data_IF_223669199414
#
_entry.id   IF_223669199414
#
_cell.length_a   1.000
_cell.length_b   1.000
_cell.length_c   1.000
_cell.angle_alpha   90.00
_cell.angle_beta   90.00
_cell.angle_gamma   90.00
#
_symmetry.space_group_name_H-M   'P 1'
#
loop_
_entity.id
_entity.type
_entity.pdbx_description
1 polymer ?
#
# COMPACT_ATOMS: atom_id res chain seq x y z
N UNK A 1 -6.69 2.67 28.03
CA UNK A 1 -7.10 3.62 27.98
C UNK A 1 -8.48 3.53 29.02
N UNK A 2 -8.65 4.42 29.81
CA UNK A 2 -9.79 5.03 29.96
C UNK A 2 -10.87 5.26 29.33
N UNK A 3 -12.10 5.06 29.08
CA UNK A 3 -13.84 5.32 28.45
C UNK A 3 -13.49 7.33 28.16
N UNK A 4 -13.01 7.73 29.27
CA UNK A 4 -12.86 9.25 29.23
C UNK A 4 -11.99 9.95 28.37
N UNK A 5 -10.64 9.22 28.46
CA UNK A 5 -9.64 9.46 27.51
C UNK A 5 -9.80 9.07 26.16
N UNK A 6 -10.12 7.84 25.70
CA UNK A 6 -10.65 7.43 24.68
C UNK A 6 -11.69 8.70 23.67
N UNK A 7 -12.83 9.38 24.37
CA UNK A 7 -13.39 10.38 23.53
C UNK A 7 -12.95 11.69 23.46
N UNK A 8 -11.65 11.90 24.64
CA UNK A 8 -10.58 13.26 23.99
C UNK A 8 -10.12 13.22 22.69
N UNK A 9 -9.19 11.61 22.50
CA UNK A 9 -8.10 11.34 21.33
C UNK A 9 -8.37 11.95 19.87
N UNK A 10 -7.46 12.14 19.76
CA UNK A 10 -7.78 12.38 18.25
C UNK A 10 -8.24 11.30 17.33
N UNK A 11 -8.83 11.49 16.00
CA UNK A 11 -9.61 10.36 15.12
C UNK A 11 -8.19 9.13 14.94
N UNK A 12 -7.05 9.80 14.78
CA UNK A 12 -6.07 8.31 14.33
C UNK A 12 -6.19 7.60 15.20
N UNK A 13 -5.70 8.33 16.48
CA UNK A 13 -6.24 7.56 17.96
C UNK A 13 -7.07 6.49 18.54
N UNK A 14 -7.98 7.18 18.20
CA UNK A 14 -9.43 6.45 18.16
C UNK A 14 -9.44 5.17 16.95
N UNK A 15 -9.02 5.07 16.03
CA UNK A 15 -9.10 4.48 14.90
C UNK A 15 -7.77 3.43 15.29
N UNK A 16 -6.70 3.72 15.70
CA UNK A 16 -5.88 2.59 16.83
C UNK A 16 -6.67 1.62 17.18
N UNK A 17 -7.76 1.83 17.82
CA UNK A 17 -8.70 1.32 19.06
C UNK A 17 -9.82 0.28 18.07
N UNK A 18 -10.13 1.18 17.19
CA UNK A 18 -11.68 0.67 16.69
C UNK A 18 -10.94 -0.45 15.23
N UNK A 19 -10.08 0.28 14.52
CA UNK A 19 -9.78 -0.30 13.29
C UNK A 19 -9.05 -2.03 13.76
N UNK A 20 -8.57 -2.23 14.40
CA UNK A 20 -8.41 -3.82 15.20
C UNK A 20 -9.13 -4.76 15.78
N UNK A 21 -10.09 -3.66 16.15
CA UNK A 21 -11.76 -4.58 16.81
C UNK A 21 -12.32 -4.81 15.53
N UNK A 22 -12.36 -3.85 14.54
CA UNK A 22 -13.50 -4.46 13.39
C UNK A 22 -12.86 -5.70 12.36
N UNK A 23 -11.18 -5.34 12.54
CA UNK A 23 -10.64 -5.94 11.88
C UNK A 23 -10.41 -7.55 12.55
N UNK A 24 -10.34 -7.87 13.54
CA UNK A 24 -10.69 -9.25 14.54
C UNK A 24 -11.87 -9.73 14.48
N UNK A 25 -13.07 -8.57 14.56
CA UNK A 25 -14.61 -9.30 14.27
C UNK A 25 -14.56 -9.89 12.44
N UNK A 26 -13.91 -9.67 11.76
CA UNK A 26 -13.78 -10.00 10.24
C UNK A 26 -12.92 -11.09 10.34
N UNK A 27 -11.57 -11.43 10.96
CA UNK A 27 -10.82 -12.33 11.12
C UNK A 27 -11.56 -13.72 11.75
N UNK A 28 -11.96 -13.64 12.68
CA UNK A 28 -13.30 -14.50 13.12
C UNK A 28 -14.38 -14.94 12.41
N UNK A 29 -15.03 -14.18 11.79
CA UNK A 29 -16.22 -14.06 11.14
C UNK A 29 -15.31 -15.24 9.75
N UNK A 30 -14.06 -15.04 9.44
CA UNK A 30 -13.29 -15.29 8.32
C UNK A 30 -12.54 -16.72 8.45
N UNK A 31 -12.22 -17.28 9.69
CA UNK A 31 -12.36 -18.73 10.21
C UNK A 31 -13.13 -19.94 10.40
N UNK A 32 -14.86 -18.93 10.08
CA UNK A 32 -15.70 -20.18 9.46
C UNK A 32 -16.38 -20.02 7.90
N UNK A 33 -16.15 -18.41 7.22
CA UNK A 33 -17.07 -18.73 6.57
C UNK A 33 -15.58 -18.43 4.94
N UNK A 34 -14.13 -18.37 5.30
CA UNK A 34 -13.57 -18.15 3.93
C UNK A 34 -14.08 -19.02 2.57
N UNK A 35 -14.02 -20.44 3.08
CA UNK A 35 -14.04 -20.98 1.83
C UNK A 35 -15.44 -21.25 1.52
N UNK A 36 -16.73 -20.67 2.24
CA UNK A 36 -17.59 -20.41 1.37
C UNK A 36 -18.17 -19.85 0.66
N UNK A 37 -16.96 -18.16 1.43
CA UNK A 37 -17.16 -17.29 0.28
C UNK A 37 -16.50 -17.60 -0.65
N UNK A 38 -15.43 -18.18 -0.94
CA UNK A 38 -14.53 -18.39 -1.90
C UNK A 38 -15.60 -19.39 -2.50
N UNK A 39 -16.14 -20.24 -2.35
CA UNK A 39 -16.76 -21.46 -3.17
C UNK A 39 -18.26 -20.67 -4.05
N UNK A 40 -19.08 -19.54 -3.10
CA UNK A 40 -19.56 -18.45 -3.52
C UNK A 40 -19.42 -17.45 -4.89
N UNK A 41 -18.40 -16.95 -4.57
CA UNK A 41 -17.84 -15.71 -5.58
C UNK A 41 -17.37 -16.74 -6.86
N UNK A 42 -16.46 -17.27 -6.84
CA UNK A 42 -15.83 -18.17 -7.66
C UNK A 42 -15.91 -17.94 -9.19
N UNK A 43 -15.38 -17.08 -9.86
CA UNK A 43 -15.58 -17.25 -11.20
C UNK A 43 -14.51 -16.71 -12.07
N UNK A 44 -13.67 -17.79 -12.61
CA UNK A 44 -12.76 -17.65 -13.48
C UNK A 44 -12.65 -17.40 -14.68
N UNK A 45 -13.94 -16.74 -15.03
CA UNK A 45 -14.47 -16.23 -16.48
C UNK A 45 -14.51 -14.72 -16.55
N UNK A 46 -14.84 -14.21 -15.22
CA UNK A 46 -14.78 -12.87 -14.54
C UNK A 46 -14.44 -11.97 -15.77
N UNK A 47 -14.55 -11.09 -16.46
CA UNK A 47 -13.68 -10.46 -17.45
C UNK A 47 -13.16 -9.22 -16.47
N UNK A 48 -14.29 -9.05 -15.35
CA UNK A 48 -13.04 -8.00 -14.53
C UNK A 48 -12.10 -8.44 -12.97
N UNK A 49 -12.49 -9.91 -13.26
CA UNK A 49 -11.65 -10.40 -12.02
C UNK A 49 -10.16 -10.50 -12.79
N UNK A 50 -9.85 -11.14 -14.23
CA UNK A 50 -9.52 -10.73 -15.00
C UNK A 50 -8.39 -9.61 -15.01
N UNK A 51 -9.10 -8.53 -15.57
CA UNK A 51 -8.85 -7.42 -16.22
C UNK A 51 -7.89 -7.02 -14.52
N UNK A 52 -8.45 -7.50 -13.71
CA UNK A 52 -7.68 -6.60 -12.09
C UNK A 52 -6.67 -7.27 -11.92
N UNK A 53 -6.65 -8.90 -12.03
CA UNK A 53 -4.81 -9.80 -12.00
C UNK A 53 -4.07 -9.20 -12.76
N UNK A 54 -4.43 -8.86 -14.14
CA UNK A 54 -3.47 -8.41 -15.05
C UNK A 54 -2.79 -6.77 -14.60
N UNK A 55 -3.77 -6.15 -14.06
CA UNK A 55 -3.54 -4.18 -14.06
C UNK A 55 -3.82 -3.66 -12.79
N UNK A 56 -4.26 -4.51 -11.77
CA UNK A 56 -5.14 -3.72 -10.27
C UNK A 56 -3.70 -3.56 -9.58
N UNK A 57 -2.40 -4.06 -9.74
CA UNK A 57 -1.24 -3.49 -8.89
C UNK A 57 -0.73 -2.21 -9.61
N UNK A 58 -1.00 -2.35 -11.16
CA UNK A 58 -0.46 -0.94 -11.53
C UNK A 58 -0.47 0.62 -10.84
N UNK A 59 -1.90 1.65 -9.88
CA UNK A 59 -2.09 2.50 -9.38
C UNK A 59 -1.14 2.32 -7.96
N UNK A 60 -0.82 1.46 -7.46
CA UNK A 60 0.06 1.09 -6.40
C UNK A 60 0.99 1.46 -6.74
N UNK A 61 1.97 0.30 -8.10
CA UNK A 61 3.31 0.82 -8.20
C UNK A 61 3.84 2.24 -8.97
N UNK A 62 2.65 3.10 -9.61
CA UNK A 62 3.09 4.28 -9.71
C UNK A 62 2.73 5.24 -8.53
N UNK A 63 2.17 5.09 -7.92
CA UNK A 63 2.10 5.81 -6.24
C UNK A 63 3.47 5.32 -5.12
N UNK A 64 4.19 4.61 -5.68
CA UNK A 64 5.43 4.24 -4.97
C UNK A 64 6.12 4.80 -5.78
N UNK A 65 6.20 5.18 -7.17
CA UNK A 65 7.17 5.81 -8.14
C UNK A 65 7.19 6.97 -7.27
N UNK A 66 5.91 7.97 -7.76
CA UNK A 66 5.50 8.87 -7.05
C UNK A 66 5.80 9.62 -5.80
N UNK A 67 6.29 8.48 -4.97
CA UNK A 67 6.16 8.32 -3.53
C UNK A 67 7.68 8.55 -3.34
N UNK A 68 8.85 7.65 -3.75
CA UNK A 68 10.03 7.49 -4.07
C UNK A 68 10.66 8.85 -4.55
N UNK A 69 10.25 9.57 -5.78
CA UNK A 69 10.64 10.74 -6.75
C UNK A 69 10.53 11.81 -5.68
N UNK A 70 9.26 12.06 -5.22
CA UNK A 70 9.12 12.78 -4.22
C UNK A 70 9.92 13.09 -3.11
N UNK A 71 9.95 12.05 -2.56
CA UNK A 71 11.36 11.93 -1.69
C UNK A 71 12.75 12.04 -1.78
N UNK A 72 13.25 11.81 -3.23
CA UNK A 72 14.47 11.68 -3.45
C UNK A 72 14.66 13.35 -4.04
N UNK A 73 14.08 13.96 -4.47
CA UNK A 73 14.09 15.69 -4.83
C UNK A 73 14.13 16.50 -3.53
N UNK A 74 13.25 16.01 -2.60
CA UNK A 74 13.23 16.83 -1.52
C UNK A 74 13.92 16.93 0.20
N UNK A 75 14.30 15.46 0.15
CA UNK A 75 15.41 15.22 1.05
C UNK A 75 16.49 15.24 1.13
N UNK A 76 16.92 16.51 2.86
CA UNK A 76 17.75 17.00 2.97
C UNK A 76 18.57 16.16 3.80
N UNK A 77 19.75 15.73 3.02
CA UNK A 77 20.72 14.89 3.37
C UNK A 77 22.15 15.82 3.94
N UNK A 78 22.62 16.22 5.25
CA UNK A 78 23.91 17.49 5.27
C UNK A 78 24.99 16.07 4.80
N UNK A 79 24.87 14.96 5.01
CA UNK A 79 26.36 14.34 4.75
C UNK A 79 26.07 14.05 3.18
N UNK A 80 27.31 14.21 2.68
CA UNK A 80 27.72 14.07 1.11
C UNK A 80 27.34 12.88 0.46
N UNK A 81 28.06 11.95 1.47
CA UNK A 81 28.41 10.55 0.80
C UNK A 81 26.73 10.04 0.96
N UNK A 82 26.19 9.98 2.41
CA UNK A 82 25.14 9.60 2.75
C UNK A 82 23.67 10.36 1.40
N UNK A 83 24.21 11.36 0.98
CA UNK A 83 22.74 11.90 0.23
C UNK A 83 23.06 10.61 -1.29
N UNK A 84 24.72 10.64 -1.62
CA UNK A 84 24.81 9.67 -2.57
C UNK A 84 24.52 8.41 -2.39
N UNK A 85 24.21 7.69 -1.79
CA UNK A 85 23.92 6.40 -1.23
C UNK A 85 22.28 6.39 -1.38
N UNK A 86 22.11 7.09 -0.77
CA UNK A 86 20.26 6.94 -0.51
C UNK A 86 19.98 7.85 -1.96
N UNK A 87 20.58 8.21 -2.89
CA UNK A 87 20.02 8.29 -4.08
C UNK A 87 20.24 7.24 -5.14
N UNK A 88 21.43 6.64 -5.12
CA UNK A 88 21.84 5.19 -5.36
C UNK A 88 20.63 4.30 -5.07
N UNK A 89 20.24 4.13 -3.80
CA UNK A 89 19.30 2.99 -3.97
C UNK A 89 18.07 3.81 -4.18
N UNK A 90 17.52 5.01 -4.22
CA UNK A 90 16.34 5.27 -4.77
C UNK A 90 16.22 5.08 -6.20
N UNK A 91 17.19 5.10 -7.13
CA UNK A 91 17.07 4.86 -8.19
C UNK A 91 17.15 3.43 -8.98
N UNK A 92 17.81 2.53 -7.75
CA UNK A 92 18.15 1.18 -8.00
C UNK A 92 16.49 1.01 -7.80
N UNK A 93 15.96 1.43 -6.60
CA UNK A 93 14.35 0.86 -6.17
C UNK A 93 13.37 1.11 -7.44
N UNK A 94 13.52 2.17 -7.84
CA UNK A 94 12.39 3.08 -8.95
C UNK A 94 12.75 2.07 -10.24
N UNK A 95 14.22 1.98 -10.48
CA UNK A 95 14.33 1.16 -11.80
C UNK A 95 13.64 -0.26 -11.44
N UNK A 96 13.67 -0.99 -10.35
CA UNK A 96 13.02 -2.19 -9.92
C UNK A 96 11.25 -2.13 -10.27
N UNK A 97 10.71 -0.90 -9.89
CA UNK A 97 9.45 -0.94 -9.76
C UNK A 97 9.17 -0.94 -11.28
N UNK A 98 10.32 0.02 -12.33
CA UNK A 98 9.92 0.39 -14.22
C UNK A 98 9.52 -1.23 -14.29
N UNK A 99 10.93 -1.86 -14.33
CA UNK A 99 10.94 -3.48 -14.58
C UNK A 99 9.45 -3.96 -14.23
N UNK A 100 9.20 -4.46 -13.28
CA UNK A 100 7.69 -4.57 -13.02
C UNK A 100 6.91 -4.18 -13.60
N UNK A 101 6.44 -3.50 -14.15
CA UNK A 101 5.52 -2.55 -14.82
C UNK A 101 5.96 -2.94 -16.05
N UNK A 102 7.31 -3.09 -16.60
CA UNK A 102 7.20 -3.46 -18.08
C UNK A 102 7.01 -5.03 -18.31
N UNK A 103 7.34 -5.95 -16.95
CA UNK A 103 7.03 -7.34 -16.76
C UNK A 103 5.25 -7.51 -16.76
N UNK A 104 4.83 -6.76 -16.14
CA UNK A 104 3.26 -6.96 -16.22
C UNK A 104 2.55 -6.58 -17.71
N UNK A 105 3.02 -5.27 -18.55
CA UNK A 105 2.51 -5.28 -19.76
C UNK A 105 2.44 -6.96 -20.57
N UNK A 106 4.71 -6.93 -20.74
CA UNK A 106 4.71 -8.35 -21.14
C UNK A 106 4.34 -9.80 -21.14
N UNK A 107 3.82 -9.99 -19.92
CA UNK A 107 2.71 -10.87 -19.49
C UNK A 107 1.36 -10.95 -20.35
N UNK A 108 0.84 -9.45 -20.24
CA UNK A 108 -0.94 -9.65 -20.93
C UNK A 108 -0.73 -9.64 -22.45
N UNK A 109 0.39 -9.42 -22.96
CA UNK A 109 0.85 -9.98 -24.39
C UNK A 109 1.14 -10.79 -24.81
N UNK A 110 2.11 -11.66 -23.88
CA UNK A 110 2.52 -13.13 -24.16
C UNK A 110 3.92 -12.91 -24.82
N UNK A 111 4.63 -11.70 -24.06
CA UNK A 111 6.24 -11.36 -25.15
C UNK A 111 6.71 -12.38 -23.65
N UNK A 112 7.64 -13.18 -24.19
CA UNK A 112 9.05 -13.83 -23.37
C UNK A 112 10.31 -13.35 -23.97
N UNK A 113 11.20 -13.10 -22.68
CA UNK A 113 11.91 -12.83 -22.62
C UNK A 113 13.11 -13.44 -21.55
N UNK A 114 14.20 -13.32 -21.57
CA UNK A 114 14.81 -13.70 -20.80
C UNK A 114 15.81 -12.29 -20.04
N UNK A 115 15.75 -11.72 -19.00
CA UNK A 115 16.84 -10.96 -18.28
C UNK A 115 17.94 -11.04 -18.34
N UNK A 116 18.29 -11.97 -18.98
CA UNK A 116 19.98 -12.08 -18.62
C UNK A 116 20.41 -11.95 -20.26
N UNK A 117 19.59 -11.80 -20.89
CA UNK A 117 19.53 -11.63 -23.06
C UNK A 117 20.33 -10.76 -22.72
N UNK A 118 20.48 -10.06 -24.00
CA UNK A 118 20.82 -9.22 -25.12
C UNK A 118 19.79 -7.71 -24.43
N UNK A 119 18.75 -8.30 -24.81
CA UNK A 119 17.36 -7.78 -24.67
C UNK A 119 16.66 -7.56 -23.34
N UNK A 120 17.36 -8.23 -22.32
CA UNK A 120 16.64 -8.20 -20.22
C UNK A 120 18.11 -6.95 -20.21
N UNK A 121 19.08 -6.61 -20.66
CA UNK A 121 20.21 -5.72 -20.26
C UNK A 121 19.73 -4.76 -21.21
N UNK A 122 19.21 -4.47 -22.22
CA UNK A 122 18.92 -3.04 -23.13
C UNK A 122 17.75 -2.60 -22.17
N UNK A 123 16.59 -3.64 -21.89
CA UNK A 123 15.91 -2.84 -20.84
C UNK A 123 16.05 -2.57 -19.30
N UNK A 124 16.78 -3.74 -18.58
CA UNK A 124 17.57 -2.89 -17.82
C UNK A 124 18.47 -1.10 -17.73
N UNK A 125 18.90 -0.72 -18.79
CA UNK A 125 19.51 0.09 -18.79
C UNK A 125 18.58 1.13 -19.23
N UNK A 126 17.37 0.66 -20.09
CA UNK A 126 16.50 1.88 -20.38
C UNK A 126 15.65 2.10 -19.11
N UNK A 127 15.40 1.33 -18.18
CA UNK A 127 14.11 1.34 -17.00
C UNK A 127 15.65 2.13 -16.37
N UNK A 128 16.77 2.41 -15.94
CA UNK A 128 17.67 3.32 -15.24
C UNK A 128 17.63 4.42 -15.87
N UNK A 129 17.38 4.82 -17.67
CA UNK A 129 17.54 6.12 -18.24
C UNK A 129 16.20 6.29 -18.23
N UNK A 130 14.96 6.12 -17.56
CA UNK A 130 13.51 6.42 -17.45
C UNK A 130 13.66 6.80 -16.11
N UNK A 131 14.82 6.59 -14.81
CA UNK A 131 14.17 6.48 -13.88
C UNK A 131 15.08 8.02 -13.76
N UNK A 132 16.02 8.22 -14.53
CA UNK A 132 16.77 9.08 -13.52
C UNK A 132 16.36 10.42 -14.64
N UNK A 133 15.52 10.05 -15.60
CA UNK A 133 14.80 11.47 -16.59
C UNK A 133 13.64 11.53 -15.36
N UNK A 134 12.81 10.82 -14.67
CA UNK A 134 11.87 10.91 -14.18
C UNK A 134 12.27 11.88 -12.80
N UNK A 135 13.55 11.12 -12.31
CA UNK A 135 14.06 12.38 -11.45
C UNK A 135 14.53 13.77 -11.83
N UNK A 136 14.69 14.04 -13.01
CA UNK A 136 15.37 15.48 -13.35
C UNK A 136 14.26 15.95 -13.90
N UNK A 137 13.05 15.07 -14.65
CA UNK A 137 11.74 16.28 -14.21
C UNK A 137 11.32 16.44 -12.82
N UNK A 138 11.06 15.92 -12.36
CA UNK A 138 10.85 15.62 -11.06
C UNK A 138 11.22 16.46 -9.73
N UNK A 139 12.37 16.92 -10.38
CA UNK A 139 13.84 18.27 -9.57
C UNK A 139 13.14 19.50 -10.70
N UNK A 140 12.98 19.92 -11.78
CA UNK A 140 13.29 21.06 -12.80
C UNK A 140 12.02 21.14 -12.17
N UNK A 141 10.43 20.37 -12.40
CA UNK A 141 9.11 21.28 -12.77
C UNK A 141 8.45 20.82 -11.72
N UNK A 142 8.98 20.02 -10.45
CA UNK A 142 8.07 19.99 -9.48
C UNK A 142 8.67 20.55 -8.20
N UNK A 143 9.80 20.56 -8.07
CA UNK A 143 10.83 20.84 -6.75
C UNK A 143 10.76 21.57 -5.32
N UNK A 144 9.07 22.52 -5.98
CA UNK A 144 8.69 23.47 -4.56
C UNK A 144 7.63 22.26 -4.32
N UNK A 145 7.63 21.25 -3.52
CA UNK A 145 7.09 21.10 -2.27
C UNK A 145 7.00 21.36 -0.98
N UNK A 146 5.85 21.38 -0.90
CA UNK A 146 6.10 21.97 1.02
C UNK A 146 6.25 21.00 1.55
N UNK A 147 6.92 21.45 3.09
CA UNK A 147 7.54 20.27 4.39
C UNK A 147 6.16 19.03 3.87
N UNK A 148 4.77 19.63 3.99
CA UNK A 148 3.68 18.39 4.42
C UNK A 148 3.61 17.15 3.40
N UNK A 149 4.30 17.65 2.05
CA UNK A 149 4.74 16.99 0.93
C UNK A 149 5.82 16.34 0.83
N UNK A 150 6.80 16.56 1.73
CA UNK A 150 8.06 15.93 1.83
C UNK A 150 7.92 14.88 2.99
N UNK A 151 6.81 15.03 4.25
CA UNK A 151 6.03 13.97 5.00
C UNK A 151 5.22 13.17 5.02
N UNK A 152 4.58 13.79 3.54
CA UNK A 152 3.60 12.54 2.87
C UNK A 152 4.84 11.48 2.15
N UNK A 153 5.49 11.95 1.17
CA UNK A 153 6.42 10.96 0.33
C UNK A 153 7.23 10.06 1.70
N UNK A 154 7.77 10.69 3.04
CA UNK A 154 8.42 9.70 3.71
C UNK A 154 7.97 8.67 4.15
N UNK A 155 6.36 9.21 4.52
CA UNK A 155 5.28 8.22 5.10
C UNK A 155 4.95 7.15 4.08
N UNK A 156 4.90 7.73 2.99
CA UNK A 156 4.64 6.81 1.72
C UNK A 156 5.31 5.61 1.50
N UNK A 157 7.07 5.85 1.45
CA UNK A 157 8.04 5.28 1.20
C UNK A 157 8.52 4.18 2.43
N UNK A 158 8.17 4.84 3.40
CA UNK A 158 8.03 3.43 4.49
C UNK A 158 7.47 2.94 4.99
N UNK A 159 5.84 3.41 4.35
CA UNK A 159 4.71 2.44 4.63
C UNK A 159 4.58 1.44 3.67
N UNK A 160 5.45 1.53 1.94
CA UNK A 160 5.72 0.48 1.14
C UNK A 160 6.65 -0.42 1.71
N UNK A 161 7.73 -0.23 2.18
CA UNK A 161 8.75 -0.95 2.69
C UNK A 161 8.69 -1.88 3.84
N UNK A 162 7.80 -1.20 5.03
CA UNK A 162 7.15 -1.89 5.93
C UNK A 162 6.20 -2.92 5.47
N UNK A 163 5.11 -2.82 5.12
CA UNK A 163 4.32 -3.35 4.77
C UNK A 163 4.72 -4.25 3.86
N UNK A 164 5.47 -3.93 3.18
CA UNK A 164 5.59 -5.01 1.58
C UNK A 164 6.61 -6.29 2.13
N UNK A 165 7.69 -5.79 3.53
CA UNK A 165 8.34 -6.85 3.43
C UNK A 165 7.43 -7.63 4.69
N UNK A 166 6.59 -6.94 5.38
CA UNK A 166 5.84 -8.10 6.21
C UNK A 166 4.99 -8.80 5.21
N UNK A 167 4.65 -8.09 4.37
CA UNK A 167 3.26 -8.97 3.01
C UNK A 167 4.55 -9.93 2.75
N UNK A 168 5.79 -10.12 2.03
CA UNK A 168 6.72 -11.08 1.55
C UNK A 168 6.78 -12.11 1.89
N UNK A 169 7.63 -11.52 3.21
CA UNK A 169 8.07 -12.60 4.49
C UNK A 169 7.03 -13.67 4.68
N UNK A 170 5.60 -13.38 4.89
CA UNK A 170 4.53 -14.07 5.41
C UNK A 170 3.78 -14.68 3.80
N UNK A 171 3.53 -14.17 2.75
CA UNK A 171 3.78 -15.01 1.77
C UNK A 171 4.75 -15.74 1.57
N UNK A 172 6.24 -15.76 1.20
CA UNK A 172 7.12 -16.65 1.17
C UNK A 172 6.97 -17.86 2.54
N UNK A 173 6.40 -17.30 4.05
CA UNK A 173 6.56 -18.82 5.25
C UNK A 173 4.80 -19.26 4.86
N UNK A 174 4.03 -18.83 4.68
CA UNK A 174 2.57 -19.23 5.00
C UNK A 174 1.93 -20.59 4.31
N UNK A 175 2.90 -21.09 3.23
CA UNK A 175 2.12 -22.03 2.45
C UNK A 175 0.77 -22.62 1.81
N UNK A 176 -0.06 -21.52 1.92
CA UNK A 176 -1.55 -21.30 1.70
C UNK A 176 -1.78 -21.60 0.32
N UNK A 177 -2.29 -22.75 -0.04
CA UNK A 177 -2.96 -23.00 -1.61
C UNK A 177 -4.03 -21.93 -2.17
N UNK A 178 -3.71 -21.50 -2.99
CA UNK A 178 -5.06 -20.79 -3.67
C UNK A 178 -5.98 -21.73 -4.36
N UNK A 179 -7.38 -20.94 -3.58
CA UNK A 179 -8.41 -21.70 -4.13
C UNK A 179 -8.29 -22.14 -5.52
N UNK A 180 -8.58 -21.32 -6.77
CA UNK A 180 -7.95 -21.39 -7.86
C UNK A 180 -7.25 -23.17 -8.27
N UNK A 181 -6.30 -23.20 -7.05
CA UNK A 181 -5.19 -24.08 -6.82
C UNK A 181 -5.78 -25.49 -6.53
N UNK A 182 -7.42 -25.07 -5.90
CA UNK A 182 -7.30 -26.48 -5.14
C UNK A 182 -7.49 -27.57 -5.96
N UNK A 183 -7.18 -29.07 -5.62
CA UNK A 183 -7.40 -30.14 -6.23
C UNK A 183 -8.88 -30.73 -6.43
N UNK A 184 -9.41 -31.73 -7.18
CA UNK A 184 -10.95 -32.04 -6.90
C UNK A 184 -11.03 -32.55 -5.35
N UNK A 185 -11.94 -32.56 -4.63
CA UNK A 185 -12.11 -32.37 -3.63
C UNK A 185 -11.81 -31.55 -2.53
N UNK A 186 -11.15 -30.53 -2.26
CA UNK A 186 -10.66 -29.31 -1.61
C UNK A 186 -10.09 -30.05 -0.46
N UNK A 187 -9.25 -31.07 -0.68
CA UNK A 187 -8.31 -31.93 0.48
C UNK A 187 -7.12 -30.93 0.94
N UNK A 188 -6.93 -29.70 0.08
CA UNK A 188 -5.90 -29.51 0.39
C UNK A 188 -5.64 -27.68 0.67
N UNK A 189 -6.92 -27.36 1.25
CA UNK A 189 -7.81 -26.43 1.90
C UNK A 189 -7.50 -26.84 3.36
N UNK A 190 -6.54 -24.87 3.57
CA UNK A 190 -6.26 -25.08 4.89
C UNK A 190 -6.62 -23.63 5.46
N UNK A 191 -7.36 -23.66 6.83
CA UNK A 191 -7.52 -22.46 7.29
C UNK A 191 -6.12 -21.30 7.68
N UNK A 192 -6.84 -19.78 7.15
CA UNK A 192 -6.01 -18.86 7.12
C UNK A 192 -4.86 -18.85 8.46
N UNK A 193 -5.31 -19.37 9.72
CA UNK A 193 -4.71 -19.13 10.63
C UNK A 193 -3.68 -20.48 11.20
N UNK A 194 -3.46 -21.24 10.31
CA UNK A 194 -2.54 -22.70 10.38
C UNK A 194 -1.36 -22.12 8.86
N UNK A 195 -0.70 -21.99 9.36
CA UNK A 195 0.65 -21.80 8.10
C UNK A 195 1.04 -23.54 8.20
N UNK A 196 1.16 -23.43 6.70
CA UNK A 196 2.00 -24.54 5.79
C UNK A 196 3.03 -24.98 5.93
N UNK A 197 4.17 -23.56 6.21
CA UNK A 197 5.45 -23.62 5.50
C UNK A 197 5.83 -23.51 4.42
N UNK A 198 7.20 -23.80 4.02
CA UNK A 198 7.46 -24.00 2.71
C UNK A 198 6.89 -24.54 1.58
N UNK A 199 5.83 -24.93 1.09
CA UNK A 199 5.09 -25.41 0.41
C UNK A 199 5.19 -25.18 -1.48
N UNK A 200 5.87 -23.99 -1.65
CA UNK A 200 5.68 -23.28 -2.74
C UNK A 200 4.67 -22.20 -3.22
N UNK A 201 3.72 -22.59 -2.12
CA UNK A 201 1.92 -22.38 -2.31
C UNK A 201 2.04 -20.55 -1.90
N UNK A 202 1.17 -19.65 -2.37
CA UNK A 202 1.39 -18.10 -2.07
C UNK A 202 1.01 -17.43 -2.20
N UNK A 203 -0.74 -18.30 -1.44
CA UNK A 203 -2.35 -17.44 -1.01
C UNK A 203 -2.24 -16.47 -0.10
N UNK A 204 -1.13 -16.38 0.87
CA UNK A 204 -1.74 -15.50 2.21
C UNK A 204 -0.19 -14.93 1.92
N UNK A 205 -0.25 -13.40 2.87
CA UNK A 205 -1.42 -12.74 2.18
C UNK A 205 -1.63 -12.16 0.64
N UNK A 206 -2.40 -11.35 0.68
CA UNK A 206 -2.66 -10.83 -0.75
C UNK A 206 -1.42 -9.59 -1.33
N UNK A 207 -0.95 -10.10 -2.60
CA UNK A 207 0.11 -8.60 -2.88
C UNK A 207 -0.62 -7.57 -3.81
N UNK A 208 -1.43 -8.26 -4.60
CA UNK A 208 -2.49 -7.08 -5.32
C UNK A 208 -3.55 -6.06 -4.22
N UNK A 209 -3.93 -7.08 -3.08
CA UNK A 209 -4.48 -5.91 -2.18
C UNK A 209 -3.55 -5.33 -1.30
N UNK A 210 -2.26 -5.70 -1.00
CA UNK A 210 -1.46 -5.12 -0.39
C UNK A 210 -1.09 -3.42 -1.38
N UNK A 211 -0.93 -3.43 -2.99
CA UNK A 211 -0.52 -2.86 -3.81
C UNK A 211 -1.98 -1.77 -3.81
N UNK A 212 -3.05 -2.16 -3.85
CA UNK A 212 -4.14 -1.32 -4.03
C UNK A 212 -4.43 -0.43 -2.46
N UNK A 213 -3.97 -1.10 -1.33
CA UNK A 213 -4.48 -0.45 -0.38
C UNK A 213 -3.16 0.81 0.22
N UNK A 214 -1.57 0.69 -0.25
CA UNK A 214 -0.82 1.42 -0.13
C UNK A 214 -1.58 2.80 -0.77
N UNK A 215 -2.34 2.88 -1.36
CA UNK A 215 -2.63 4.28 -1.81
C UNK A 215 -3.51 5.19 -0.35
N UNK A 216 -3.58 4.77 0.60
CA UNK A 216 -4.37 5.34 1.87
C UNK A 216 -3.73 6.69 1.71
N UNK A 217 -2.26 6.88 2.05
CA UNK A 217 -2.09 8.45 1.87
C UNK A 217 -2.01 9.30 1.53
N UNK A 218 -2.74 8.82 0.03
CA UNK A 218 -2.78 10.40 -1.20
C UNK A 218 -4.27 11.20 -0.70
N UNK A 219 -5.20 10.97 0.40
CA UNK A 219 -5.88 12.07 1.00
C UNK A 219 -4.90 13.22 1.76
N UNK A 220 -3.46 12.88 2.33
CA UNK A 220 -2.92 13.38 2.77
C UNK A 220 -2.23 15.11 2.06
N UNK A 221 -2.34 14.60 0.91
CA UNK A 221 -1.94 15.49 0.08
C UNK A 221 -3.11 16.93 0.10
N UNK A 222 -3.88 16.65 0.21
CA UNK A 222 -5.57 17.62 0.03
C UNK A 222 -5.79 18.21 1.33
N UNK A 223 -4.77 17.53 2.88
CA UNK A 223 -5.20 17.91 3.87
C UNK A 223 -5.10 19.43 4.24
N UNK A 224 -5.92 20.79 4.09
CA UNK A 224 -6.03 21.95 4.89
C UNK A 224 -5.57 22.57 3.39
N UNK A 225 -5.91 21.91 2.51
CA UNK A 225 -6.25 22.99 1.09
C UNK A 225 -7.36 22.89 0.34
N UNK A 226 -8.46 21.62 0.35
CA UNK A 226 -9.51 21.23 0.07
C UNK A 226 -10.25 20.17 1.07
N UNK A 227 -11.44 20.10 1.57
CA UNK A 227 -11.75 19.15 2.13
C UNK A 227 -12.43 18.39 1.23
N UNK A 228 -13.11 19.07 0.19
CA UNK A 228 -13.59 18.44 -0.78
C UNK A 228 -13.13 17.35 -1.19
N UNK A 229 -11.92 17.37 -2.17
CA UNK A 229 -10.65 16.46 -2.48
C UNK A 229 -9.97 15.68 -1.83
N UNK A 230 -10.07 16.42 -0.28
CA UNK A 230 -9.24 15.20 0.84
C UNK A 230 -10.31 13.98 0.68
N UNK A 231 -11.49 14.11 0.86
CA UNK A 231 -12.50 13.16 1.52
C UNK A 231 -13.06 12.33 -0.29
N UNK A 232 -13.03 13.30 -1.12
CA UNK A 232 -13.01 12.17 -2.10
C UNK A 232 -11.95 11.30 -2.13
N UNK A 233 -10.37 11.79 -2.34
CA UNK A 233 -9.43 10.66 -2.20
C UNK A 233 -9.34 9.60 -1.31
N UNK A 234 -9.85 9.83 -0.20
CA UNK A 234 -10.08 8.98 0.92
C UNK A 234 -10.83 7.85 0.12
N UNK A 235 -11.88 8.13 0.07
CA UNK A 235 -13.34 7.39 -0.42
C UNK A 235 -12.79 6.85 -1.96
N UNK A 236 -11.60 7.10 -2.57
CA UNK A 236 -11.83 6.77 -3.65
C UNK A 236 -10.45 5.84 -3.81
N UNK A 237 -9.86 5.59 -2.58
CA UNK A 237 -8.48 4.97 -2.69
C UNK A 237 -9.28 3.83 -1.49
N UNK A 238 -10.29 3.69 -0.52
CA UNK A 238 -11.12 2.47 0.12
C UNK A 238 -11.76 2.07 -1.17
N UNK A 239 -12.36 2.70 -2.08
CA UNK A 239 -13.52 1.77 -2.85
C UNK A 239 -12.02 1.22 -3.92
N UNK A 240 -10.72 1.53 -4.42
CA UNK A 240 -9.88 0.62 -4.95
C UNK A 240 -9.84 -0.65 -4.13
N UNK A 241 -9.20 0.03 -2.96
CA UNK A 241 -8.98 -1.20 -2.21
C UNK A 241 -9.98 -2.41 -1.59
N UNK A 242 -10.81 -1.98 -1.89
CA UNK A 242 -11.82 -3.24 -1.69
C UNK A 242 -12.17 -3.83 -2.64
N UNK A 243 -12.28 -2.99 -4.22
CA UNK A 243 -12.77 -3.43 -5.07
C UNK A 243 -11.42 -4.06 -5.84
N UNK A 244 -10.06 -3.99 -5.09
CA UNK A 244 -8.78 -4.87 -5.76
C UNK A 244 -9.15 -6.02 -4.78
N UNK A 245 -9.58 -6.13 -3.88
CA UNK A 245 -9.37 -6.98 -3.13
C UNK A 245 -10.81 -7.93 -3.32
N UNK A 246 -11.52 -7.64 -3.56
CA UNK A 246 -12.96 -8.51 -3.67
C UNK A 246 -12.51 -8.99 -5.19
N UNK A 247 -12.02 -8.62 -6.22
CA UNK A 247 -12.13 -9.23 -7.62
C UNK A 247 -10.68 -10.34 -7.14
N UNK A 248 -9.29 -9.93 -6.44
CA UNK A 248 -8.94 -11.50 -6.04
C UNK A 248 -9.40 -12.84 -5.82
N UNK A 249 -10.31 -12.16 -4.73
CA UNK A 249 -11.74 -13.40 -4.44
C UNK A 249 -12.35 -13.82 -5.73
N UNK A 250 -12.97 -13.07 -6.50
CA UNK A 250 -13.79 -13.43 -7.19
C UNK A 250 -13.34 -14.76 -8.85
N UNK A 251 -11.64 -14.17 -8.71
CA UNK A 251 -10.62 -14.84 -9.55
C UNK A 251 -9.91 -16.44 -8.98
N UNK A 252 -10.50 -16.49 -7.79
CA UNK A 252 -9.99 -18.08 -6.85
C UNK A 252 -8.58 -17.30 -6.49
N UNK A 253 -7.93 -16.33 -6.45
CA UNK A 253 -6.25 -15.88 -6.47
C UNK A 253 -6.36 -16.13 -5.05
N UNK A 254 -7.06 -15.76 -4.36
CA UNK A 254 -6.65 -15.46 -2.71
C UNK A 254 -8.08 -16.03 -1.45
N UNK A 255 -8.44 -16.28 -0.76
CA UNK A 255 -9.47 -16.01 -0.05
C UNK A 255 -9.25 -14.72 1.04
N UNK A 256 -10.72 -14.68 1.34
CA UNK A 256 -11.39 -13.43 1.66
C UNK A 256 -10.40 -12.83 3.67
N UNK A 257 -9.80 -13.67 3.90
CA UNK A 257 -8.73 -13.56 5.09
C UNK A 257 -6.99 -13.13 4.20
N UNK A 258 -6.94 -13.53 3.30
CA UNK A 258 -5.67 -13.24 2.83
C UNK A 258 -5.93 -11.70 2.38
N UNK A 259 -6.82 -11.21 1.53
CA UNK A 259 -6.77 -9.55 1.48
C UNK A 259 -7.31 -8.53 2.56
N UNK A 260 -8.03 -9.71 4.16
CA UNK A 260 -7.78 -8.77 5.22
C UNK A 260 -6.82 -8.94 5.79
N UNK A 261 -5.66 -9.27 5.57
CA UNK A 261 -4.53 -9.24 6.19
C UNK A 261 -4.14 -7.98 5.21
N UNK A 262 -4.13 -8.20 4.27
CA UNK A 262 -3.02 -7.33 3.68
C UNK A 262 -3.70 -5.81 3.60
N UNK A 263 -5.06 -5.60 4.26
CA UNK A 263 -5.53 -4.17 4.68
C UNK A 263 -5.03 -4.29 6.15
N UNK A 264 -5.39 -5.15 6.16
CA UNK A 264 -4.65 -5.01 8.32
C UNK A 264 -3.69 -4.19 8.55
N UNK A 265 -2.39 -5.13 7.47
CA UNK A 265 -1.15 -4.86 7.50
C UNK A 265 -0.86 -2.73 6.64
N UNK A 266 -1.64 -2.74 6.17
CA UNK A 266 -1.26 -1.66 5.48
C UNK A 266 -1.97 -0.22 6.15
N UNK A 267 -3.31 -0.54 6.86
CA UNK A 267 -3.65 0.32 7.63
C UNK A 267 -3.43 0.52 9.08
N UNK A 268 -3.04 -0.43 9.42
CA UNK A 268 -2.07 -0.08 10.97
C UNK A 268 -0.58 0.40 10.68
N UNK A 269 0.15 -0.29 10.02
CA UNK A 269 1.05 0.59 9.60
C UNK A 269 1.01 2.10 9.56
N UNK A 270 0.25 2.46 8.34
CA UNK A 270 -0.09 3.76 8.29
C UNK A 270 -0.95 4.68 9.34
N UNK A 271 -1.80 4.01 10.23
CA UNK A 271 -2.41 4.85 11.37
C UNK A 271 -0.58 5.25 12.45
N UNK A 272 -0.13 4.29 12.63
CA UNK A 272 1.02 4.63 13.26
C UNK A 272 2.09 5.33 13.06
N UNK A 273 2.43 5.19 11.64
CA UNK A 273 3.17 5.74 10.95
C UNK A 273 2.81 7.47 10.81
N UNK A 274 1.54 7.57 10.30
CA UNK A 274 0.44 9.09 10.59
C UNK A 274 0.98 9.59 12.26
N UNK A 275 0.68 8.48 13.16
CA UNK A 275 1.01 9.23 14.87
C UNK A 275 2.42 10.11 14.43
N UNK A 276 3.23 9.23 14.15
CA UNK A 276 4.91 9.47 14.31
C UNK A 276 4.99 10.99 13.66
N UNK A 277 4.46 10.94 11.80
CA UNK A 277 5.32 11.68 11.11
C UNK A 277 4.20 12.81 10.96
N UNK A 278 3.03 12.57 11.66
CA UNK A 278 2.22 13.74 11.11
C UNK A 278 1.65 14.54 12.59
N UNK A 279 2.41 15.38 12.99
CA UNK A 279 2.17 16.05 14.32
C UNK A 279 0.95 16.73 14.68
N UNK A 280 -0.23 16.66 15.71
CA UNK A 280 -0.81 17.06 15.81
C UNK A 280 -1.07 18.98 15.79
N UNK A 281 -0.93 19.18 15.09
CA UNK A 281 -1.95 20.63 14.67
C UNK A 281 -2.36 20.89 16.18
N UNK A 282 -2.74 21.90 17.25
CA UNK A 282 -3.38 21.69 18.23
C UNK A 282 -4.40 22.41 17.24
N UNK A 283 -5.49 21.22 17.08
CA UNK A 283 -7.36 21.33 16.61
C UNK A 283 -7.79 22.65 17.40
N UNK A 284 -7.25 23.32 18.56
CA UNK A 284 -7.95 24.02 19.62
C UNK A 284 -6.65 25.61 19.23
N UNK A 285 -7.51 26.47 18.61
CA UNK A 285 -6.72 28.04 19.00
C UNK A 285 -7.15 28.13 20.31
N UNK A 286 -6.55 28.16 21.52
CA UNK A 286 -6.55 28.49 22.47
C UNK A 286 -7.38 30.02 21.99
N UNK A 287 -8.60 29.80 22.70
CA UNK A 287 -9.26 31.13 23.03
C UNK A 287 -7.94 32.02 23.26
N UNK A 288 -8.07 32.89 22.56
CA UNK A 288 -7.03 34.32 22.86
C UNK A 288 -7.59 34.47 24.27
N UNK A 289 -7.83 34.52 25.42
CA UNK A 289 -8.35 35.19 26.59
C UNK A 289 -8.33 36.71 26.23
N UNK A 290 -9.28 37.04 25.70
CA UNK A 290 -9.63 38.88 25.44
C UNK A 290 -8.88 39.23 26.86
N UNK A 291 -7.59 40.13 26.73
CA UNK A 291 -7.72 40.71 28.18
C UNK A 291 -8.24 41.67 28.19
N UNK A 292 -9.50 41.83 29.51
CA UNK A 292 -10.32 42.96 29.69
C UNK A 292 -9.57 43.79 30.21
N UNK A 293 -9.04 45.02 28.96
CA UNK A 293 -9.01 46.54 29.47
C UNK A 293 -10.01 46.75 30.15
N UNK A 294 -9.24 46.52 31.72
CA UNK A 294 -9.97 47.46 32.96
C UNK A 294 -9.82 48.54 32.12
N UNK A 295 -10.83 49.38 32.09
CA UNK A 295 -11.28 51.22 31.50
C UNK A 295 -11.37 51.27 33.70
N UNK A 296 -10.70 52.21 33.92
CA UNK A 296 -11.13 52.62 35.13
C UNK A 296 -10.19 52.45 36.22
#
# INVERSE_FOLDING_TARGET
MSIKTFWKASIPNKLLIIFPLIWITLAVFFTFYDLTISKFLFDSDSLVGNFVESFGEIPGILFALFAIFTLGTNLNIKNKNYKKLFFLGEVLISTGLILYLIRLFFNYFNFSFHFISLNGLTLGLSAILVSLLLFYLMKTKFSKFSEKNNSFAKLSVILLFISGFIVEVLKFMWGRVRFRDLQEGITSFTSWYLPQGLTGSQSFPSGHAFLGWILIPLFLLFLNKNELKKWIFLILTIIFGVFVSYERIVVGAHYASDVLFSWGIVTITFLILYNRYFPKKKIFPTMKKKKSKKRN
#
